data_IF_255304139621
#
_entry.id   IF_255304139621
#
_cell.length_a   1.000
_cell.length_b   1.000
_cell.length_c   1.000
_cell.angle_alpha   90.00
_cell.angle_beta   90.00
_cell.angle_gamma   90.00
#
_symmetry.space_group_name_H-M   'P 1'
#
loop_
_entity.id
_entity.type
_entity.pdbx_description
1 polymer ?
#
# COMPACT_ATOMS: atom_id res chain seq x y z
N UNK A 1 -45.19 -16.28 29.05
CA UNK A 1 -46.65 -15.57 28.68
C UNK A 1 -47.49 -15.96 27.48
N UNK A 2 -46.75 -16.97 26.47
CA UNK A 2 -47.44 -17.20 25.26
C UNK A 2 -48.46 -18.56 25.88
N UNK A 3 -48.49 -19.45 26.68
CA UNK A 3 -49.71 -20.62 27.33
C UNK A 3 -50.71 -19.59 27.24
N UNK A 4 -50.86 -18.55 28.07
CA UNK A 4 -51.73 -18.05 28.25
C UNK A 4 -52.97 -17.21 27.19
N UNK A 5 -51.82 -16.62 26.22
CA UNK A 5 -52.14 -16.00 24.91
C UNK A 5 -52.39 -17.27 23.83
N UNK A 6 -52.00 -18.19 24.33
CA UNK A 6 -52.45 -19.58 23.11
C UNK A 6 -54.14 -19.92 23.20
N UNK A 7 -54.38 -20.28 25.03
CA UNK A 7 -55.71 -20.73 25.39
C UNK A 7 -57.13 -19.49 25.01
N UNK A 8 -56.26 -18.06 25.39
CA UNK A 8 -57.28 -17.12 24.76
C UNK A 8 -57.60 -16.87 23.37
N UNK A 9 -56.70 -16.94 22.27
CA UNK A 9 -57.41 -16.98 21.24
C UNK A 9 -57.50 -18.06 20.64
N UNK A 10 -57.36 -19.10 21.39
CA UNK A 10 -58.62 -20.64 21.10
C UNK A 10 -59.41 -20.71 21.62
N UNK A 11 -59.90 -19.34 22.49
CA UNK A 11 -61.40 -19.20 23.34
C UNK A 11 -61.45 -18.12 22.89
N UNK A 12 -61.05 -16.97 22.12
CA UNK A 12 -61.65 -16.11 21.15
C UNK A 12 -61.96 -16.48 19.57
N UNK A 13 -61.08 -17.49 19.10
CA UNK A 13 -61.92 -18.59 17.78
C UNK A 13 -62.57 -19.02 18.01
N UNK A 14 -63.00 -20.03 19.05
CA UNK A 14 -64.63 -20.55 19.38
C UNK A 14 -65.94 -19.71 19.29
N UNK A 15 -65.17 -18.34 20.09
CA UNK A 15 -66.48 -17.70 20.43
C UNK A 15 -66.50 -17.12 18.91
N UNK A 16 -65.85 -16.56 17.93
CA UNK A 16 -66.34 -16.29 16.99
C UNK A 16 -66.82 -17.38 15.90
N UNK A 17 -66.63 -18.55 15.94
CA UNK A 17 -67.07 -19.52 15.45
C UNK A 17 -68.53 -19.78 15.62
N UNK A 18 -68.82 -19.91 17.36
CA UNK A 18 -70.36 -19.65 17.66
C UNK A 18 -70.76 -18.41 17.45
N UNK A 19 -70.48 -17.31 17.18
CA UNK A 19 -71.31 -16.15 16.93
C UNK A 19 -71.28 -15.85 15.41
N UNK A 20 -70.70 -16.63 14.18
CA UNK A 20 -71.15 -16.68 12.94
C UNK A 20 -71.84 -18.09 13.00
N UNK A 21 -72.27 -18.79 13.47
CA UNK A 21 -73.06 -19.79 13.44
C UNK A 21 -74.37 -18.85 14.13
N UNK A 22 -74.62 -18.55 15.10
CA UNK A 22 -75.87 -17.32 15.57
C UNK A 22 -76.05 -16.64 15.17
N UNK A 23 -75.58 -15.52 14.22
CA UNK A 23 -75.32 -15.11 13.36
C UNK A 23 -76.30 -15.09 12.07
N UNK A 24 -75.88 -16.01 11.33
CA UNK A 24 -76.49 -17.68 10.73
C UNK A 24 -77.91 -17.82 10.76
N UNK A 25 -77.93 -18.04 11.54
CA UNK A 25 -79.34 -18.91 12.73
C UNK A 25 -80.48 -17.64 12.92
N UNK A 26 -80.32 -16.66 13.44
CA UNK A 26 -80.50 -15.76 13.43
C UNK A 26 -81.23 -14.37 12.13
N UNK A 27 -80.23 -15.17 11.17
CA UNK A 27 -80.37 -14.39 10.03
C UNK A 27 -81.56 -14.90 9.06
N UNK A 28 -81.52 -16.61 9.24
CA UNK A 28 -82.65 -17.20 9.13
C UNK A 28 -84.62 -17.43 9.69
N UNK A 29 -84.43 -16.48 10.62
CA UNK A 29 -84.90 -16.10 11.70
C UNK A 29 -85.69 -14.45 12.02
N UNK A 30 -85.75 -13.75 10.58
CA UNK A 30 -85.46 -12.65 10.38
C UNK A 30 -85.10 -11.88 11.30
N UNK A 31 -84.26 -12.12 11.87
CA UNK A 31 -84.12 -11.41 13.40
C UNK A 31 -82.97 -10.59 13.27
N UNK A 32 -83.02 -9.47 12.15
CA UNK A 32 -81.57 -8.51 11.30
C UNK A 32 -80.91 -7.88 12.79
N UNK A 33 -81.59 -7.31 13.82
CA UNK A 33 -80.27 -6.70 14.26
C UNK A 33 -79.43 -7.23 14.82
N UNK A 34 -80.37 -8.48 15.89
CA UNK A 34 -79.32 -9.11 16.78
C UNK A 34 -78.17 -10.33 15.99
N UNK A 35 -78.72 -10.49 14.38
CA UNK A 35 -77.81 -11.08 13.24
C UNK A 35 -76.56 -9.74 13.27
N UNK A 36 -76.65 -8.90 13.02
CA UNK A 36 -76.14 -7.93 12.52
C UNK A 36 -74.59 -7.60 14.19
N UNK A 37 -75.66 -7.58 15.42
CA UNK A 37 -74.09 -7.47 15.99
C UNK A 37 -73.63 -9.11 16.23
N UNK A 38 -74.00 -10.48 15.97
CA UNK A 38 -73.14 -11.73 15.81
C UNK A 38 -72.62 -11.23 15.05
N UNK A 39 -72.46 -10.87 13.97
CA UNK A 39 -71.96 -10.61 12.32
C UNK A 39 -70.64 -9.81 13.20
N UNK A 40 -70.82 -8.34 13.72
CA UNK A 40 -69.77 -7.69 14.20
C UNK A 40 -68.82 -8.62 15.19
N UNK A 41 -69.17 -8.81 16.29
CA UNK A 41 -68.78 -9.97 16.44
C UNK A 41 -67.77 -10.91 16.49
N UNK A 42 -68.47 -11.60 15.50
CA UNK A 42 -67.26 -12.40 14.65
C UNK A 42 -66.83 -11.74 13.73
N UNK A 43 -66.66 -10.64 12.87
CA UNK A 43 -65.91 -10.19 12.44
C UNK A 43 -64.37 -9.37 13.12
N UNK A 44 -64.68 -9.35 14.61
CA UNK A 44 -63.81 -8.44 15.79
C UNK A 44 -62.52 -9.46 16.20
N UNK A 45 -63.72 -10.91 16.59
CA UNK A 45 -62.61 -12.01 17.18
C UNK A 45 -61.70 -12.45 15.91
N UNK A 46 -62.40 -12.59 14.65
CA UNK A 46 -61.64 -12.99 13.36
C UNK A 46 -60.51 -12.21 13.55
N UNK A 47 -60.74 -10.95 13.17
CA UNK A 47 -59.42 -10.17 13.49
C UNK A 47 -58.17 -10.00 14.28
N UNK A 48 -58.84 -10.57 16.04
CA UNK A 48 -57.91 -10.40 17.01
C UNK A 48 -57.16 -11.69 16.69
N UNK A 49 -57.88 -12.94 16.37
CA UNK A 49 -57.24 -14.10 15.85
C UNK A 49 -56.13 -14.13 14.59
N UNK A 50 -56.13 -13.28 13.58
CA UNK A 50 -55.62 -13.31 12.88
C UNK A 50 -54.31 -12.33 12.77
N UNK A 51 -54.66 -11.20 14.01
CA UNK A 51 -53.67 -9.93 14.45
C UNK A 51 -52.31 -10.55 14.24
N UNK A 52 -52.06 -11.65 14.75
CA UNK A 52 -50.29 -12.32 15.65
C UNK A 52 -50.49 -12.85 14.14
N UNK A 53 -50.47 -13.50 13.01
CA UNK A 53 -50.01 -13.66 11.85
C UNK A 53 -49.87 -12.53 11.17
N UNK A 54 -50.55 -11.48 11.11
CA UNK A 54 -49.90 -10.27 10.59
C UNK A 54 -48.78 -9.80 10.67
N UNK A 55 -48.92 -9.22 11.92
CA UNK A 55 -47.30 -9.08 12.22
C UNK A 55 -45.94 -10.43 12.45
N UNK A 56 -46.72 -11.55 12.18
CA UNK A 56 -45.74 -12.41 11.55
C UNK A 56 -45.07 -12.69 10.03
N UNK A 57 -45.57 -11.70 9.55
CA UNK A 57 -45.46 -11.71 7.67
C UNK A 57 -44.93 -10.32 8.21
N UNK A 58 -45.30 -9.44 8.60
CA UNK A 58 -44.55 -8.13 8.56
C UNK A 58 -43.02 -8.32 9.32
N UNK A 59 -42.77 -9.02 9.96
CA UNK A 59 -41.38 -9.49 11.35
C UNK A 59 -40.53 -10.31 9.80
N UNK A 60 -41.05 -11.17 9.46
CA UNK A 60 -40.28 -12.03 7.84
C UNK A 60 -40.42 -11.20 6.89
N UNK A 61 -40.70 -10.45 6.75
CA UNK A 61 -40.37 -9.05 5.52
C UNK A 61 -39.53 -8.19 5.95
N UNK A 62 -39.54 -7.87 7.40
CA UNK A 62 -38.59 -6.79 7.99
C UNK A 62 -37.15 -8.11 7.28
N UNK A 63 -37.28 -8.72 8.15
CA UNK A 63 -35.65 -10.04 7.96
C UNK A 63 -35.47 -10.03 6.57
N UNK A 64 -36.22 -10.56 5.60
CA UNK A 64 -36.26 -10.40 4.29
C UNK A 64 -34.84 -9.68 3.76
N UNK A 65 -36.53 -8.21 4.04
CA UNK A 65 -35.62 -6.58 3.59
C UNK A 65 -34.34 -6.26 4.45
N UNK A 66 -33.98 -6.94 5.41
CA UNK A 66 -32.21 -6.23 6.66
C UNK A 66 -31.74 -7.61 5.84
N UNK A 67 -31.65 -8.91 5.15
CA UNK A 67 -31.08 -9.94 4.80
C UNK A 67 -30.39 -9.35 3.05
N UNK A 68 -31.56 -8.83 2.54
CA UNK A 68 -31.45 -8.44 1.54
C UNK A 68 -29.87 -6.86 1.08
N UNK A 69 -30.35 -6.11 2.21
CA UNK A 69 -29.90 -4.93 2.16
C UNK A 69 -28.63 -5.13 2.67
N UNK A 70 -28.25 -6.28 3.58
CA UNK A 70 -27.05 -6.66 4.02
C UNK A 70 -26.46 -6.85 3.03
N UNK A 71 -26.80 -8.08 2.46
CA UNK A 71 -25.94 -9.09 1.39
C UNK A 71 -25.56 -7.79 -0.01
N UNK A 72 -26.75 -6.91 -0.33
CA UNK A 72 -26.07 -5.89 -1.12
C UNK A 72 -25.17 -4.97 -0.94
N UNK A 73 -25.49 -4.68 0.64
CA UNK A 73 -23.94 -3.79 0.68
C UNK A 73 -22.66 -4.65 0.89
N UNK A 74 -23.11 -5.57 1.41
CA UNK A 74 -21.52 -6.59 1.44
C UNK A 74 -21.07 -6.42 0.19
N UNK A 75 -21.91 -6.53 -1.20
CA UNK A 75 -21.44 -7.03 -2.63
C UNK A 75 -21.05 -5.58 -2.97
N UNK A 76 -21.54 -4.82 -2.44
CA UNK A 76 -20.92 -3.15 -3.05
C UNK A 76 -19.62 -2.79 -2.38
N UNK A 77 -19.47 -3.05 -0.83
CA UNK A 77 -18.28 -3.18 0.09
C UNK A 77 -17.25 -3.75 -1.03
N UNK A 78 -17.18 -5.16 -1.14
CA UNK A 78 -16.54 -5.64 -2.21
C UNK A 78 -15.88 -5.29 -3.58
N UNK A 79 -17.02 -4.65 -4.16
CA UNK A 79 -16.92 -3.89 -5.57
C UNK A 79 -16.31 -2.81 -5.27
N UNK A 80 -16.14 -1.77 -3.95
CA UNK A 80 -15.89 -1.07 -4.01
C UNK A 80 -14.19 -0.90 -3.25
N UNK A 81 -13.78 -2.32 -2.39
CA UNK A 81 -12.36 -2.72 -2.31
C UNK A 81 -11.76 -3.18 -3.44
N UNK A 82 -12.56 -3.72 -4.36
CA UNK A 82 -11.95 -3.93 -5.86
C UNK A 82 -11.37 -2.83 -6.71
N UNK A 83 -12.23 -1.80 -6.41
CA UNK A 83 -11.66 -0.35 -7.36
C UNK A 83 -10.38 0.16 -6.25
N UNK A 84 -10.72 0.00 -5.20
CA UNK A 84 -9.26 0.75 -4.31
C UNK A 84 -7.95 0.15 -4.91
N UNK A 85 -8.10 -1.51 -4.62
CA UNK A 85 -7.19 -2.04 -5.40
C UNK A 85 -6.86 -1.61 -6.54
N UNK A 86 -7.44 -1.75 -7.60
CA UNK A 86 -7.59 -1.47 -8.59
C UNK A 86 -6.55 0.60 -8.86
N UNK A 87 -6.96 1.27 -7.97
CA UNK A 87 -6.64 2.75 -7.81
C UNK A 87 -5.40 2.38 -7.29
N UNK A 88 -5.00 2.09 -6.43
CA UNK A 88 -3.89 1.81 -5.53
C UNK A 88 -2.97 1.88 -6.04
N UNK A 89 -2.85 0.29 -7.33
CA UNK A 89 -2.22 -0.29 -8.18
C UNK A 89 -1.79 0.70 -9.32
N UNK A 90 -2.78 1.48 -9.69
CA UNK A 90 -2.56 2.60 -10.66
C UNK A 90 -1.69 3.66 -9.80
N UNK A 91 -1.58 4.14 -9.17
CA UNK A 91 -1.23 4.79 -8.44
C UNK A 91 0.40 4.87 -8.03
N UNK A 92 0.72 2.98 -7.05
CA UNK A 92 1.78 3.05 -7.07
C UNK A 92 2.75 2.82 -8.83
N UNK A 93 2.19 2.06 -9.68
CA UNK A 93 3.10 2.34 -10.63
C UNK A 93 3.12 3.49 -11.32
N UNK A 94 2.23 4.81 -11.22
CA UNK A 94 2.52 5.84 -11.70
C UNK A 94 3.68 6.70 -10.83
N UNK A 95 3.76 6.91 -9.44
CA UNK A 95 4.57 6.92 -9.10
C UNK A 95 5.98 6.43 -8.72
N UNK A 96 5.66 5.33 -9.60
CA UNK A 96 7.66 3.90 -9.39
C UNK A 96 7.93 4.74 -11.01
N UNK A 97 7.11 5.27 -11.53
CA UNK A 97 7.92 5.31 -13.12
C UNK A 97 7.52 7.04 -13.61
N UNK A 98 6.83 7.85 -12.64
CA UNK A 98 6.75 9.48 -12.99
C UNK A 98 7.57 9.83 -11.97
N UNK A 99 8.57 11.12 -12.65
CA UNK A 99 9.02 12.24 -12.46
C UNK A 99 10.01 11.54 -10.96
N UNK A 100 11.10 10.55 -11.49
CA UNK A 100 11.96 10.06 -10.57
C UNK A 100 12.84 11.50 -10.45
N UNK A 101 13.51 11.84 -11.53
CA UNK A 101 14.57 12.52 -11.48
C UNK A 101 14.16 14.52 -11.35
N UNK A 102 12.93 14.61 -10.30
CA UNK A 102 12.26 15.55 -9.76
C UNK A 102 11.17 15.89 -8.91
N UNK A 103 10.82 16.55 -9.32
CA UNK A 103 9.41 16.89 -8.53
C UNK A 103 8.43 16.24 -8.62
N UNK A 104 7.59 16.20 -7.33
CA UNK A 104 7.56 16.25 -6.14
C UNK A 104 8.88 15.15 -5.26
N UNK A 105 9.32 15.65 -4.15
CA UNK A 105 10.68 15.18 -3.76
C UNK A 105 10.30 13.93 -3.03
N UNK A 106 10.98 12.72 -2.64
CA UNK A 106 10.14 11.50 -2.18
C UNK A 106 9.56 11.77 -1.04
N UNK A 107 9.94 12.34 0.07
CA UNK A 107 9.20 12.32 1.14
C UNK A 107 7.42 12.64 0.70
N UNK A 108 7.05 13.48 0.03
CA UNK A 108 5.53 14.08 -0.53
C UNK A 108 5.27 13.02 -1.84
N UNK A 109 5.71 12.09 -2.43
CA UNK A 109 5.49 10.62 -3.11
C UNK A 109 5.28 9.70 -2.08
N UNK A 110 5.89 9.35 -1.07
CA UNK A 110 5.55 8.75 0.40
C UNK A 110 4.56 8.94 0.88
N UNK A 111 4.09 10.78 1.03
CA UNK A 111 3.08 10.45 2.21
C UNK A 111 1.93 10.22 1.13
N UNK A 112 1.85 10.42 0.12
CA UNK A 112 0.25 10.00 -1.33
C UNK A 112 0.40 8.50 -0.65
N UNK A 113 1.43 7.86 -0.69
CA UNK A 113 1.48 6.22 -0.52
C UNK A 113 1.08 5.83 0.81
N UNK A 114 1.28 6.86 1.41
CA UNK A 114 1.38 6.22 3.11
C UNK A 114 -0.63 6.54 3.33
N UNK A 115 -0.82 7.61 2.74
CA UNK A 115 -2.31 7.90 2.89
C UNK A 115 -3.17 6.46 1.94
N UNK A 116 -2.62 6.22 0.87
CA UNK A 116 -3.20 5.35 0.18
C UNK A 116 -3.07 3.79 0.98
N UNK A 117 -1.61 3.31 1.29
CA UNK A 117 -1.93 2.25 2.41
C UNK A 117 -3.33 2.38 3.61
N UNK A 118 -2.60 3.42 3.88
CA UNK A 118 -4.30 3.57 5.37
C UNK A 118 -5.33 3.65 4.41
N UNK A 119 -5.97 3.55 3.39
CA UNK A 119 -7.40 3.63 2.73
C UNK A 119 -7.38 1.90 2.25
N UNK A 120 -6.44 1.48 2.11
CA UNK A 120 -6.64 -0.21 2.01
C UNK A 120 -6.50 -0.92 3.26
N UNK A 121 -5.71 -0.34 4.14
CA UNK A 121 -6.24 -0.68 5.95
C UNK A 121 -7.28 -0.79 6.36
N UNK A 122 -8.23 0.47 6.01
CA UNK A 122 -9.88 0.92 6.43
C UNK A 122 -10.72 -0.35 5.77
N UNK A 123 -10.01 -0.97 4.42
CA UNK A 123 -11.28 -1.49 3.31
C UNK A 123 -10.87 -2.78 3.96
N UNK A 124 -9.86 -3.13 4.87
CA UNK A 124 -9.36 -4.66 5.50
C UNK A 124 -9.00 -5.27 3.81
N UNK A 125 -8.02 -4.86 3.18
CA UNK A 125 -7.12 -5.40 2.03
C UNK A 125 -6.28 -6.24 2.43
N UNK A 126 -5.95 -7.72 2.38
CA UNK A 126 -5.03 -8.46 3.41
C UNK A 126 -3.72 -7.89 2.61
N UNK A 127 -2.78 -7.92 3.36
CA UNK A 127 -1.29 -7.54 3.79
C UNK A 127 -0.80 -7.79 3.01
N UNK A 128 -0.89 -9.28 2.48
CA UNK A 128 0.06 -10.11 1.25
C UNK A 128 -0.63 -9.18 -0.48
N UNK A 129 -1.89 -8.90 -0.22
CA UNK A 129 -2.24 -7.97 -1.68
C UNK A 129 -1.61 -6.54 -1.63
N UNK A 130 -1.77 -5.87 -0.56
CA UNK A 130 -0.79 -4.59 -0.87
C UNK A 130 0.34 -5.45 -0.67
N UNK A 131 1.39 -6.18 0.00
CA UNK A 131 3.05 -5.90 -0.79
C UNK A 131 2.98 -6.02 -2.42
N UNK A 132 1.86 -7.31 -2.75
CA UNK A 132 1.79 -7.22 -4.18
C UNK A 132 1.91 -5.73 -5.37
N UNK A 133 0.59 -4.39 -4.85
CA UNK A 133 0.37 -3.62 -5.16
C UNK A 133 2.00 -2.81 -5.15
N UNK A 134 1.97 -2.65 -3.86
CA UNK A 134 3.71 -2.33 -3.63
C UNK A 134 4.88 -2.68 -4.25
N UNK A 135 5.15 -3.85 -4.65
CA UNK A 135 6.05 -4.42 -5.20
C UNK A 135 6.78 -3.92 -6.50
N UNK A 136 6.14 -3.05 -7.50
CA UNK A 136 6.90 -2.44 -8.29
C UNK A 136 7.50 -1.00 -7.89
N UNK A 137 6.90 -0.22 -6.95
CA UNK A 137 7.10 1.00 -6.08
C UNK A 137 8.79 0.40 -5.38
N UNK A 138 8.67 -0.84 -4.95
CA UNK A 138 9.85 -1.14 -3.96
C UNK A 138 10.74 -1.88 -4.79
N UNK A 139 10.69 -2.33 -6.19
CA UNK A 139 12.23 -2.34 -6.87
C UNK A 139 12.09 -1.13 -7.14
N UNK A 140 12.06 -0.08 -7.51
CA UNK A 140 12.15 1.50 -7.92
C UNK A 140 13.03 1.93 -6.82
N UNK A 141 12.68 2.29 -5.52
CA UNK A 141 13.05 2.61 -4.27
C UNK A 141 14.91 1.60 -4.62
N UNK A 142 14.72 0.31 -5.15
CA UNK A 142 15.91 0.06 -5.06
C UNK A 142 16.91 0.09 -6.00
N UNK A 143 16.16 0.61 -7.22
CA UNK A 143 16.93 1.17 -8.50
C UNK A 143 17.62 2.64 -7.76
N UNK A 144 16.85 3.59 -7.11
CA UNK A 144 16.87 4.63 -6.81
C UNK A 144 18.30 4.55 -5.84
N UNK A 145 18.03 3.65 -4.88
CA UNK A 145 19.64 3.47 -4.38
C UNK A 145 20.54 2.96 -5.02
N UNK A 146 20.28 2.47 -6.09
CA UNK A 146 21.75 1.92 -6.87
C UNK A 146 22.52 2.77 -7.68
N UNK A 147 21.39 3.72 -8.65
CA UNK A 147 21.48 5.45 -8.70
C UNK A 147 22.01 6.42 -7.94
N UNK A 148 21.90 6.26 -6.62
CA UNK A 148 22.34 7.22 -5.59
C UNK A 148 23.58 6.71 -5.21
N UNK A 149 23.87 5.41 -5.04
CA UNK A 149 25.45 5.39 -4.63
C UNK A 149 26.75 5.37 -5.81
N UNK A 150 25.84 5.03 -7.27
CA UNK A 150 26.53 5.09 -8.43
C UNK A 150 26.50 6.45 -8.84
N UNK A 151 26.29 7.34 -8.45
CA UNK A 151 26.12 8.89 -8.54
C UNK A 151 27.30 9.41 -7.17
N UNK A 152 26.67 9.13 -6.20
CA UNK A 152 27.75 9.67 -5.04
C UNK A 152 29.64 8.92 -6.03
N UNK A 153 29.68 7.51 -6.12
CA UNK A 153 31.03 7.08 -6.00
C UNK A 153 31.88 8.03 -7.57
N UNK A 154 30.88 8.06 -8.67
CA UNK A 154 31.20 9.26 -9.95
C UNK A 154 31.87 10.65 -9.34
N UNK A 155 30.86 11.18 -8.56
CA UNK A 155 31.17 12.55 -7.99
C UNK A 155 32.73 12.21 -7.25
N UNK A 156 32.44 11.35 -6.21
CA UNK A 156 33.88 11.13 -5.77
C UNK A 156 35.16 10.86 -6.73
N UNK A 157 34.52 10.06 -7.94
CA UNK A 157 35.88 10.21 -9.20
C UNK A 157 36.20 11.54 -9.50
N UNK A 158 35.56 12.35 -9.80
CA UNK A 158 35.53 13.63 -10.20
C UNK A 158 36.45 14.56 -9.67
N UNK A 159 36.03 14.28 -7.96
CA UNK A 159 36.77 15.39 -6.83
C UNK A 159 38.12 14.90 -6.97
N UNK A 160 38.80 13.68 -7.01
CA UNK A 160 40.16 13.14 -7.30
C UNK A 160 41.20 13.53 -8.33
N UNK A 161 40.19 13.40 -9.49
CA UNK A 161 40.71 13.84 -10.65
C UNK A 161 40.96 15.64 -11.03
N UNK A 162 39.97 15.67 -10.04
CA UNK A 162 40.50 17.52 -10.32
C UNK A 162 41.24 17.90 -8.87
N UNK A 163 41.51 16.73 -7.80
CA UNK A 163 42.51 17.30 -6.79
C UNK A 163 43.96 17.19 -7.62
N UNK A 164 43.90 15.58 -8.73
CA UNK A 164 45.67 15.47 -8.95
C UNK A 164 45.47 16.27 -10.23
N UNK A 165 44.83 17.20 -10.83
CA UNK A 165 45.10 17.70 -11.95
C UNK A 165 45.96 18.78 -11.82
N UNK A 166 44.79 19.78 -10.35
CA UNK A 166 45.74 20.96 -9.67
C UNK A 166 46.66 20.83 -9.02
N UNK A 167 47.22 19.18 -8.13
CA UNK A 167 48.95 19.15 -7.88
C UNK A 167 49.54 18.80 -9.03
N UNK A 168 49.14 18.34 -10.63
CA UNK A 168 49.93 18.80 -11.41
C UNK A 168 50.49 19.65 -11.65
N UNK A 169 49.25 21.20 -11.42
CA UNK A 169 49.71 22.67 -11.81
C UNK A 169 50.21 23.37 -11.00
N UNK A 170 51.02 22.49 -9.67
CA UNK A 170 51.62 23.42 -8.48
C UNK A 170 52.63 22.48 -8.28
N UNK A 171 52.79 21.08 -9.25
CA UNK A 171 54.37 20.58 -9.21
C UNK A 171 55.22 21.08 -10.18
N UNK A 172 56.81 20.85 -9.02
CA UNK A 172 58.09 21.61 -9.62
C UNK A 172 57.92 20.35 -11.09
N UNK A 173 57.45 19.59 -10.76
CA UNK A 173 57.79 17.94 -12.17
C UNK A 173 56.55 18.06 -13.11
N UNK A 174 56.01 18.69 -13.45
CA UNK A 174 54.58 18.40 -14.39
C UNK A 174 54.57 17.32 -14.85
N UNK A 175 56.06 16.66 -15.29
CA UNK A 175 56.05 15.58 -16.07
C UNK A 175 55.99 14.32 -15.10
N UNK A 176 56.28 14.01 -14.28
CA UNK A 176 56.31 13.03 -13.63
C UNK A 176 54.81 13.14 -12.61
N UNK A 177 53.94 13.89 -12.38
CA UNK A 177 52.94 14.26 -12.15
C UNK A 177 51.85 14.01 -13.04
N UNK A 178 51.84 14.40 -14.07
CA UNK A 178 50.84 14.01 -15.36
C UNK A 178 50.62 12.64 -15.36
N UNK A 179 51.54 11.35 -15.47
CA UNK A 179 51.71 10.62 -15.30
C UNK A 179 50.84 9.32 -13.91
N UNK A 180 51.03 10.29 -13.17
CA UNK A 180 49.82 10.14 -11.79
C UNK A 180 48.51 10.25 -12.16
N UNK A 181 48.11 11.26 -13.02
CA UNK A 181 46.67 11.85 -13.48
C UNK A 181 46.47 10.13 -14.38
N UNK A 182 47.90 10.17 -15.41
CA UNK A 182 47.35 9.38 -16.66
C UNK A 182 46.68 7.93 -15.83
N UNK A 183 47.65 7.69 -14.69
CA UNK A 183 47.13 6.21 -14.60
C UNK A 183 45.85 6.08 -13.18
N UNK A 184 45.51 7.47 -13.18
CA UNK A 184 44.18 7.04 -11.98
C UNK A 184 43.54 7.27 -13.43
N UNK A 185 43.10 7.91 -14.12
CA UNK A 185 42.49 7.49 -15.25
C UNK A 185 42.22 6.52 -16.47
N UNK A 186 43.07 5.83 -16.17
CA UNK A 186 43.57 4.24 -16.95
C UNK A 186 42.94 3.32 -15.70
N UNK A 187 42.97 3.12 -14.81
CA UNK A 187 42.38 2.61 -13.58
C UNK A 187 40.92 2.84 -13.56
N UNK A 188 39.97 3.93 -13.63
CA UNK A 188 38.83 4.72 -13.81
C UNK A 188 38.40 3.92 -14.82
N UNK A 189 39.19 4.13 -16.47
CA UNK A 189 38.54 3.72 -17.64
C UNK A 189 38.55 2.11 -17.60
N UNK A 190 39.06 1.59 -16.87
CA UNK A 190 39.46 -0.26 -16.64
C UNK A 190 38.35 -0.95 -15.61
N UNK A 191 37.98 0.07 -14.84
CA UNK A 191 36.74 -0.19 -13.97
C UNK A 191 35.62 0.01 -14.67
N UNK A 192 35.12 1.30 -15.06
CA UNK A 192 34.29 1.61 -16.06
C UNK A 192 34.00 0.58 -16.82
N UNK A 193 34.66 0.14 -17.73
CA UNK A 193 34.44 -1.02 -18.79
C UNK A 193 34.26 -2.43 -18.21
N UNK A 194 34.52 -2.83 -17.01
CA UNK A 194 34.21 -3.94 -16.16
C UNK A 194 32.66 -3.34 -15.65
N UNK A 195 32.21 -2.68 -15.01
CA UNK A 195 31.19 -2.25 -14.42
C UNK A 195 29.82 -1.47 -15.43
N UNK A 196 30.55 -1.45 -16.86
CA UNK A 196 29.49 -0.87 -18.00
C UNK A 196 28.30 -2.32 -17.96
N UNK A 197 27.20 -1.75 -17.55
CA UNK A 197 25.47 -2.83 -17.44
C UNK A 197 24.63 -1.68 -18.44
N UNK A 198 23.92 -2.71 -19.08
CA UNK A 198 23.20 -1.94 -20.30
C UNK A 198 22.29 -1.87 -19.81
N UNK A 199 21.38 -2.73 -18.39
CA UNK A 199 20.22 -2.25 -17.81
C UNK A 199 20.70 -2.66 -15.99
N UNK A 200 20.78 -2.01 -15.24
CA UNK A 200 20.90 -2.25 -14.03
C UNK A 200 19.21 -2.67 -12.97
N UNK A 201 18.30 -2.02 -14.12
CA UNK A 201 17.19 -2.14 -13.18
C UNK A 201 16.82 -3.93 -13.47
N UNK A 202 16.92 -4.73 -14.55
CA UNK A 202 16.85 -5.60 -15.08
C UNK A 202 18.04 -6.51 -14.69
N UNK A 203 18.77 -6.49 -13.59
CA UNK A 203 19.71 -7.20 -12.96
C UNK A 203 19.25 -7.29 -11.32
N UNK A 204 18.83 -6.07 -11.22
CA UNK A 204 18.18 -5.96 -9.62
C UNK A 204 16.87 -6.48 -9.62
N UNK A 205 16.15 -7.16 -10.66
CA UNK A 205 15.36 -8.35 -11.19
C UNK A 205 15.62 -9.70 -10.41
N UNK A 206 16.94 -9.56 -10.33
CA UNK A 206 17.20 -11.39 -10.48
C UNK A 206 18.73 -11.63 -9.60
N UNK A 207 19.10 -10.14 -8.98
CA UNK A 207 20.14 -10.27 -7.47
C UNK A 207 19.68 -8.92 -6.62
N UNK A 208 20.08 -9.04 -5.49
CA UNK A 208 19.72 -7.97 -4.30
C UNK A 208 20.75 -7.01 -4.43
N UNK A 209 20.52 -6.27 -4.18
CA UNK A 209 21.05 -4.77 -4.39
C UNK A 209 22.51 -5.07 -3.95
N UNK A 210 22.73 -6.09 -2.57
CA UNK A 210 24.27 -5.90 -2.51
C UNK A 210 25.16 -6.53 -3.03
N UNK A 211 24.51 -7.41 -3.85
CA UNK A 211 24.96 -8.68 -4.56
C UNK A 211 25.71 -7.25 -5.92
N UNK A 212 24.76 -6.39 -6.60
CA UNK A 212 24.83 -5.68 -7.59
C UNK A 212 25.72 -4.28 -7.10
N UNK A 213 26.00 -3.98 -6.37
CA UNK A 213 26.94 -3.13 -5.52
C UNK A 213 28.07 -3.59 -5.17
N UNK A 214 28.29 -4.82 -4.78
CA UNK A 214 29.56 -5.52 -4.95
C UNK A 214 30.07 -5.57 -5.93
N UNK A 215 29.64 -5.81 -7.07
CA UNK A 215 29.99 -6.17 -8.59
C UNK A 215 30.40 -4.55 -9.18
N UNK A 216 30.01 -3.75 -8.26
CA UNK A 216 29.74 -2.52 -9.17
C UNK A 216 31.09 -2.01 -8.35
N UNK A 217 31.62 -1.82 -7.12
CA UNK A 217 32.28 -1.27 -6.21
C UNK A 217 33.60 -1.73 -7.03
N UNK A 218 34.74 -0.51 -6.53
CA UNK A 218 35.41 -1.08 -7.23
C UNK A 218 36.59 -1.75 -6.11
N UNK A 219 37.73 -2.73 -6.74
CA UNK A 219 38.33 -3.49 -5.66
C UNK A 219 39.71 -2.97 -5.30
N UNK A 220 40.46 -3.74 -4.62
CA UNK A 220 41.73 -3.33 -3.74
C UNK A 220 42.44 -3.58 -5.13
N UNK A 221 43.42 -2.68 -5.05
CA UNK A 221 44.44 -2.34 -6.27
C UNK A 221 43.53 -1.68 -7.68
N UNK A 222 42.14 -1.23 -7.71
CA UNK A 222 41.98 -0.68 -8.89
C UNK A 222 42.01 1.04 -7.98
N UNK A 223 41.63 1.79 -8.78
CA UNK A 223 41.80 3.30 -8.55
C UNK A 223 41.26 4.04 -7.35
N UNK A 224 40.63 3.12 -6.09
CA UNK A 224 40.29 3.42 -4.99
C UNK A 224 41.54 2.95 -3.86
N UNK A 225 42.26 3.54 -3.09
CA UNK A 225 43.02 3.28 -2.11
C UNK A 225 42.39 2.26 -1.38
N UNK A 226 43.16 1.58 -0.18
CA UNK A 226 42.65 0.70 0.38
C UNK A 226 41.56 1.68 1.72
N UNK A 227 41.85 2.82 2.20
CA UNK A 227 41.58 3.59 3.21
C UNK A 227 39.93 3.76 2.30
N UNK A 228 40.04 4.44 0.82
CA UNK A 228 38.96 4.87 0.93
C UNK A 228 37.94 3.56 0.61
N UNK A 229 38.30 2.47 0.32
CA UNK A 229 37.74 1.52 -0.31
C UNK A 229 37.00 0.89 1.41
N UNK A 230 37.34 0.83 2.63
CA UNK A 230 37.02 1.42 3.82
C UNK A 230 35.70 1.73 4.18
N UNK A 231 36.07 3.31 3.37
CA UNK A 231 35.15 4.51 4.03
C UNK A 231 33.60 3.83 2.66
N UNK A 232 34.22 3.36 1.55
CA UNK A 232 33.02 3.24 0.61
C UNK A 232 32.26 1.83 0.93
N UNK A 233 33.60 0.95 1.31
CA UNK A 233 32.10 -0.20 2.00
C UNK A 233 31.16 0.26 3.41
N UNK A 234 32.20 1.04 4.28
CA UNK A 234 30.57 1.54 4.90
C UNK A 234 29.67 2.46 4.55
N UNK A 235 29.61 3.09 3.82
CA UNK A 235 28.75 3.98 2.51
C UNK A 235 27.61 2.63 2.04
N UNK A 236 27.95 1.47 0.95
CA UNK A 236 27.80 0.48 0.43
C UNK A 236 26.45 -0.06 1.63
N UNK A 237 27.03 -0.38 2.96
CA UNK A 237 26.65 -0.75 4.42
C UNK A 237 25.16 -0.58 4.58
N UNK A 238 25.25 1.08 4.62
CA UNK A 238 24.20 2.49 4.96
C UNK A 238 23.20 2.05 4.01
N UNK A 239 23.43 1.94 2.81
CA UNK A 239 22.32 1.84 1.74
C UNK A 239 22.01 0.72 1.38
N UNK A 240 22.76 -0.84 1.64
CA UNK A 240 21.85 -1.54 1.58
C UNK A 240 21.02 -2.02 2.85
N UNK A 241 21.48 -1.50 4.02
CA UNK A 241 20.37 -1.20 5.42
C UNK A 241 19.21 -0.38 5.06
N UNK A 242 19.65 0.61 4.60
CA UNK A 242 18.34 1.50 3.92
C UNK A 242 17.50 0.60 3.14
N UNK A 243 17.56 0.00 2.24
CA UNK A 243 16.67 -0.75 1.17
C UNK A 243 16.21 -1.77 1.93
N UNK A 244 16.60 -2.43 2.68
CA UNK A 244 16.62 -3.05 3.22
C UNK A 244 15.06 -3.20 4.40
N UNK A 245 15.54 -2.15 4.86
CA UNK A 245 13.99 -1.59 5.54
C UNK A 245 12.84 -0.93 4.95
N UNK A 246 13.44 -0.67 3.79
CA UNK A 246 12.11 0.14 2.66
C UNK A 246 11.44 -0.81 2.51
N UNK A 247 12.11 -2.15 1.67
CA UNK A 247 11.42 -3.66 1.42
C UNK A 247 10.64 -3.99 2.61
N UNK A 248 10.76 -3.68 3.71
CA UNK A 248 10.12 -4.46 4.80
C UNK A 248 8.74 -3.47 5.00
N UNK A 249 9.07 -2.25 4.69
CA UNK A 249 7.61 -1.22 4.51
C UNK A 249 7.02 -1.21 3.90
N UNK A 250 7.45 -1.47 2.52
CA UNK A 250 6.55 -1.50 0.78
C UNK A 250 6.70 0.13 0.42
N UNK A 251 7.64 0.26 0.84
CA UNK A 251 8.00 1.74 0.18
C UNK A 251 9.36 2.59 0.86
N UNK A 252 9.64 3.47 1.07
CA UNK A 252 10.25 5.04 1.93
C UNK A 252 9.83 4.81 3.04
N UNK A 253 10.95 4.58 4.29
CA UNK A 253 11.38 4.88 5.36
C UNK A 253 11.20 6.57 5.76
N UNK A 254 11.15 7.01 6.63
CA UNK A 254 10.96 7.90 6.71
C UNK A 254 12.47 8.57 6.83
N UNK A 255 13.56 7.50 7.49
CA UNK A 255 14.93 7.71 7.35
C UNK A 255 15.21 8.12 5.95
N UNK A 256 15.10 6.90 5.30
CA UNK A 256 15.55 6.27 3.75
C UNK A 256 14.94 7.51 2.86
N UNK A 257 13.59 8.08 3.09
CA UNK A 257 13.22 9.42 2.52
C UNK A 257 14.39 10.60 2.90
N UNK A 258 14.50 10.32 3.93
CA UNK A 258 15.39 12.32 4.18
C UNK A 258 16.86 11.87 3.28
N UNK A 259 17.24 10.72 3.24
CA UNK A 259 18.81 10.23 2.91
C UNK A 259 18.63 10.31 1.73
N UNK A 260 17.34 9.70 0.99
CA UNK A 260 17.27 9.94 -0.54
C UNK A 260 17.30 11.37 -1.14
N UNK A 261 16.55 12.51 -0.75
CA UNK A 261 16.24 13.77 -0.63
C UNK A 261 17.24 14.57 -0.82
N UNK A 262 18.17 14.40 0.42
CA UNK A 262 19.31 14.95 1.11
C UNK A 262 21.05 14.76 -0.09
N UNK A 263 20.55 13.68 -0.95
CA UNK A 263 21.79 13.01 -1.04
C UNK A 263 22.01 12.63 -2.91
N UNK A 264 20.65 12.77 -3.67
CA UNK A 264 20.53 12.31 -4.68
C UNK A 264 20.69 12.88 -5.53
N UNK A 265 20.34 13.08 -6.84
CA UNK A 265 20.75 13.93 -8.06
C UNK A 265 21.77 15.02 -8.10
N UNK A 266 21.67 16.34 -7.99
CA UNK A 266 22.75 16.86 -8.00
C UNK A 266 23.68 17.10 -6.90
N UNK A 267 22.91 16.52 -4.99
CA UNK A 267 23.07 16.81 -4.30
C UNK A 267 24.53 15.34 -4.04
N UNK A 268 24.60 14.34 -4.82
CA UNK A 268 25.46 13.46 -5.16
C UNK A 268 27.11 13.95 -4.47
N UNK A 269 27.21 14.69 -5.15
CA UNK A 269 28.33 15.60 -4.54
C UNK A 269 28.68 15.82 -3.18
N UNK A 270 27.79 16.35 -2.57
CA UNK A 270 27.74 16.94 -0.69
C UNK A 270 27.96 15.32 -0.58
N UNK A 271 27.77 14.27 -0.43
CA UNK A 271 27.71 12.93 0.44
C UNK A 271 29.41 12.90 -0.53
N UNK A 272 29.61 12.62 -1.26
CA UNK A 272 31.20 12.73 -2.28
C UNK A 272 32.16 13.28 -1.05
N UNK A 273 31.79 14.58 -1.14
CA UNK A 273 32.71 15.38 -0.45
C UNK A 273 32.54 14.83 1.35
N UNK A 274 31.85 14.21 2.25
CA UNK A 274 31.65 14.28 3.11
C UNK A 274 32.38 12.72 2.87
N UNK A 275 32.54 12.06 2.26
CA UNK A 275 33.05 10.36 2.83
C UNK A 275 34.52 10.64 2.45
N UNK A 276 34.86 11.90 1.38
CA UNK A 276 36.32 12.94 1.59
C UNK A 276 36.87 13.47 2.24
N UNK A 277 36.48 13.63 3.29
CA UNK A 277 36.47 14.48 4.54
C UNK A 277 36.83 13.43 5.82
N UNK A 278 36.39 12.07 5.27
CA UNK A 278 36.15 11.17 6.44
C UNK A 278 37.10 10.44 6.22
N UNK A 279 37.66 9.81 4.72
CA UNK A 279 39.62 9.56 4.46
C UNK A 279 40.33 10.48 4.52
N UNK A 280 39.97 11.47 5.13
CA UNK A 280 41.22 12.61 5.46
C UNK A 280 41.52 12.54 7.40
N UNK A 281 40.41 12.17 8.05
CA UNK A 281 40.66 12.37 9.36
C UNK A 281 41.40 11.06 9.28
#
# INVERSE_FOLDING_TARGET
MDKVRDIFSYFVAAMAMFAMLGAVYQAFNNQKGSALTLGTIFLVGTLIVFLPNVEFIKTLGVEARLRKTVTEAVATLASLKRLAEISARASYLTIAWGNRMGTPPARDKQAVLDEIDAQLAELKVPTDEVAKIQLPFVKMVRVDFFFLFQGVLNQYATIINSKLVDDVHQAQDTSAASAVVMHHSDLITAWTKRTKKEDPGADLEKQTLEDLLNDYMPKSGEWLSDKELAVFQKFKAEIVRLNADCEKKGGYTAEAVTYYDRYSGDHNIDKAKQLRNEVLQ
#
